data_IF_561323839615
#
_entry.id   IF_561323839615
#
_cell.length_a   1.000
_cell.length_b   1.000
_cell.length_c   1.000
_cell.angle_alpha   90.00
_cell.angle_beta   90.00
_cell.angle_gamma   90.00
#
_symmetry.space_group_name_H-M   'P 1'
#
loop_
_entity.id
_entity.type
_entity.pdbx_description
1 polymer ?
#
# COMPACT_ATOMS: atom_id res chain seq x y z
N UNK A 1 -23.87 -1.55 -9.59
CA UNK A 1 -22.47 -1.84 -9.16
C UNK A 1 -21.40 -0.34 -9.95
N UNK A 2 -20.90 0.38 -9.00
CA UNK A 2 -19.52 1.29 -9.25
C UNK A 2 -18.63 0.16 -10.09
N UNK A 3 -18.15 0.79 -11.15
CA UNK A 3 -17.19 0.45 -11.60
C UNK A 3 -15.90 1.28 -11.62
N UNK A 4 -15.12 0.90 -11.55
CA UNK A 4 -13.99 1.41 -11.64
C UNK A 4 -13.15 1.79 -12.87
N UNK A 5 -12.76 3.15 -12.62
CA UNK A 5 -11.91 3.23 -14.32
C UNK A 5 -10.91 2.75 -14.11
N UNK A 6 -10.04 2.11 -15.44
CA UNK A 6 -8.39 2.23 -15.57
C UNK A 6 -8.37 3.04 -16.84
N UNK A 7 -6.69 3.33 -16.51
CA UNK A 7 -5.85 3.95 -17.69
C UNK A 7 -5.16 2.88 -18.46
N UNK A 8 -4.75 2.34 -19.11
CA UNK A 8 -3.65 2.02 -20.04
C UNK A 8 -1.76 2.78 -20.24
N UNK A 9 -1.13 2.24 -19.70
CA UNK A 9 0.05 3.10 -20.02
C UNK A 9 1.10 1.94 -20.39
N UNK A 10 2.01 2.10 -20.88
CA UNK A 10 3.22 1.67 -21.52
C UNK A 10 4.44 1.42 -20.95
N UNK A 11 4.92 0.83 -20.34
CA UNK A 11 6.35 0.74 -19.46
C UNK A 11 7.49 0.75 -20.82
N UNK A 12 8.02 2.46 -20.52
CA UNK A 12 8.83 3.69 -20.86
C UNK A 12 10.55 2.81 -20.22
N UNK A 13 10.44 1.84 -19.08
CA UNK A 13 11.56 2.08 -18.59
C UNK A 13 12.47 0.51 -19.47
N UNK A 14 13.79 1.27 -20.02
CA UNK A 14 14.60 0.39 -20.77
C UNK A 14 15.11 -0.65 -19.94
N UNK A 15 15.53 -0.70 -19.21
CA UNK A 15 16.20 -1.93 -17.85
C UNK A 15 15.12 -2.59 -17.66
N UNK A 16 13.71 -2.25 -18.07
CA UNK A 16 13.29 -3.21 -17.57
C UNK A 16 12.97 -4.38 -18.27
N UNK A 17 12.65 -6.17 -17.97
CA UNK A 17 12.27 -7.07 -18.96
C UNK A 17 11.04 -7.18 -19.61
N UNK A 18 10.54 -5.65 -19.07
CA UNK A 18 9.42 -5.61 -19.48
C UNK A 18 8.84 -4.38 -19.95
N UNK A 19 9.96 -4.05 -20.83
CA UNK A 19 9.93 -2.91 -21.81
C UNK A 19 8.94 -2.58 -22.64
N UNK A 20 8.46 -2.13 -23.18
CA UNK A 20 7.12 -2.01 -24.08
C UNK A 20 5.78 -2.93 -23.90
N UNK A 21 6.02 -2.79 -22.44
CA UNK A 21 4.55 -3.68 -22.21
C UNK A 21 3.55 -2.72 -21.62
N UNK A 22 2.02 -3.36 -22.12
CA UNK A 22 1.10 -2.07 -21.49
C UNK A 22 0.61 -2.87 -20.14
N UNK A 23 0.14 -1.76 -19.01
CA UNK A 23 -0.10 -2.48 -18.32
C UNK A 23 -2.02 -1.51 -17.75
N UNK A 24 -2.51 -2.16 -16.82
CA UNK A 24 -3.71 -1.24 -16.66
C UNK A 24 -3.33 -0.16 -15.06
N UNK A 25 -3.81 0.86 -15.15
CA UNK A 25 -3.49 1.42 -13.67
C UNK A 25 -4.91 2.26 -13.28
N UNK A 26 -5.23 1.82 -11.77
CA UNK A 26 -6.38 2.75 -11.46
C UNK A 26 -6.92 4.08 -11.71
N UNK A 27 -7.23 4.94 -11.90
CA UNK A 27 -7.71 5.70 -12.05
C UNK A 27 -7.99 6.79 -10.91
N UNK A 28 -7.48 6.82 -9.62
CA UNK A 28 -7.62 7.28 -8.82
C UNK A 28 -9.52 8.29 -9.38
N UNK A 29 -10.31 9.03 -8.55
CA UNK A 29 -10.98 9.70 -8.28
C UNK A 29 -10.40 10.68 -7.25
N UNK A 30 -10.95 11.60 -7.20
CA UNK A 30 -10.76 12.68 -5.86
C UNK A 30 -10.26 11.77 -4.40
N UNK A 31 -9.74 12.66 -3.69
CA UNK A 31 -9.47 12.28 -2.47
C UNK A 31 -10.34 12.31 -1.50
N UNK A 32 -11.11 11.86 -0.99
CA UNK A 32 -12.51 11.47 0.35
C UNK A 32 -11.15 12.44 1.29
N UNK A 33 -11.57 13.40 1.61
CA UNK A 33 -10.96 13.94 3.21
C UNK A 33 -11.61 13.47 4.55
N UNK A 34 -10.94 13.30 5.20
CA UNK A 34 -11.63 13.29 6.72
C UNK A 34 -12.63 13.34 7.00
N UNK A 35 -13.23 14.93 6.81
CA UNK A 35 -14.10 15.59 7.25
C UNK A 35 -15.24 15.24 6.50
N UNK A 36 -15.53 15.08 5.06
CA UNK A 36 -16.13 14.25 4.39
C UNK A 36 -16.79 12.99 4.32
N UNK A 37 -15.95 12.28 4.77
CA UNK A 37 -16.00 10.59 5.49
C UNK A 37 -16.64 10.80 6.74
N UNK A 38 -16.33 11.54 7.54
CA UNK A 38 -17.54 12.43 8.57
C UNK A 38 -18.67 12.80 8.68
N UNK A 39 -18.86 13.16 7.76
CA UNK A 39 -20.17 13.43 7.49
C UNK A 39 -21.09 12.87 6.35
N UNK A 40 -20.51 12.26 5.93
CA UNK A 40 -21.12 10.94 5.31
C UNK A 40 -21.87 10.11 6.28
N UNK A 41 -20.94 9.48 7.22
CA UNK A 41 -20.66 8.78 8.82
C UNK A 41 -22.16 9.28 9.61
N UNK A 42 -21.86 10.54 9.47
CA UNK A 42 -22.90 11.46 10.28
C UNK A 42 -24.35 11.30 9.54
N UNK A 43 -24.45 11.13 8.65
CA UNK A 43 -26.07 11.24 7.61
C UNK A 43 -26.51 9.54 7.49
N UNK A 44 -25.62 9.15 7.70
CA UNK A 44 -26.13 7.76 7.86
C UNK A 44 -26.64 6.79 8.87
N UNK A 45 -25.72 7.52 9.97
CA UNK A 45 -26.04 7.11 11.84
C UNK A 45 -26.67 8.57 12.14
N UNK A 46 -27.30 9.05 11.39
CA UNK A 46 -28.47 10.51 12.45
C UNK A 46 -27.41 11.18 13.61
N UNK A 47 -25.94 10.55 13.95
CA UNK A 47 -25.23 11.79 14.78
C UNK A 47 -24.72 12.93 14.29
N UNK A 48 -24.84 13.99 15.12
CA UNK A 48 -24.19 15.43 14.97
C UNK A 48 -22.61 14.92 14.79
N UNK A 49 -22.29 15.69 13.28
CA UNK A 49 -21.21 15.58 12.53
C UNK A 49 -19.66 15.87 13.34
N UNK A 50 -19.84 16.92 13.93
CA UNK A 50 -18.97 16.93 15.38
C UNK A 50 -18.41 15.74 16.06
N UNK A 51 -19.55 15.40 16.72
CA UNK A 51 -19.42 14.28 17.74
C UNK A 51 -18.91 12.88 17.12
N UNK A 52 -19.20 12.85 15.84
CA UNK A 52 -18.48 11.89 14.52
C UNK A 52 -17.15 12.11 14.77
N UNK A 53 -16.68 13.36 14.22
CA UNK A 53 -15.86 13.61 13.90
C UNK A 53 -14.35 13.63 15.38
N UNK A 54 -14.87 14.10 16.48
CA UNK A 54 -14.31 14.23 17.52
C UNK A 54 -13.72 12.65 18.07
N UNK A 55 -14.99 11.73 17.68
CA UNK A 55 -14.90 9.94 18.13
C UNK A 55 -13.49 9.55 16.74
N UNK A 56 -13.50 9.53 15.95
CA UNK A 56 -12.61 8.95 14.84
C UNK A 56 -11.32 10.04 14.52
N UNK A 57 -11.28 10.96 15.41
CA UNK A 57 -10.23 11.53 15.84
C UNK A 57 -9.35 10.58 17.12
N UNK A 58 -10.24 10.81 17.82
CA UNK A 58 -10.00 10.16 19.35
C UNK A 58 -9.20 8.26 18.69
N UNK A 59 -9.95 7.43 17.79
CA UNK A 59 -10.08 6.24 17.28
C UNK A 59 -8.43 5.97 16.63
N UNK A 60 -8.63 7.33 15.88
CA UNK A 60 -6.96 7.69 15.23
C UNK A 60 -6.00 7.68 16.00
N UNK A 61 -5.85 8.29 17.23
CA UNK A 61 -4.50 8.36 17.80
C UNK A 61 -4.45 7.40 18.69
N UNK A 62 -5.26 6.58 19.24
CA UNK A 62 -5.52 5.54 20.17
C UNK A 62 -4.59 4.82 18.85
N UNK A 63 -5.26 4.07 17.61
CA UNK A 63 -4.39 3.51 17.04
C UNK A 63 -2.94 3.66 16.42
N UNK A 64 -2.33 4.84 16.15
CA UNK A 64 -0.96 5.31 16.69
C UNK A 64 -0.19 4.78 17.41
N UNK A 65 -0.93 5.40 18.71
CA UNK A 65 -0.07 4.74 19.96
C UNK A 65 0.02 3.51 20.10
N UNK A 66 -0.82 2.64 19.90
CA UNK A 66 -0.75 1.33 20.20
C UNK A 66 0.03 0.48 19.06
N UNK A 67 0.15 0.95 18.02
CA UNK A 67 0.94 0.31 16.61
C UNK A 67 1.83 0.55 17.30
N UNK A 68 2.76 1.92 17.65
CA UNK A 68 4.09 2.66 18.26
C UNK A 68 4.03 1.27 19.43
N UNK A 69 3.56 0.66 20.40
CA UNK A 69 3.74 -0.08 21.33
C UNK A 69 3.77 -1.30 20.45
N UNK A 70 3.78 -1.75 19.55
CA UNK A 70 3.73 -3.10 18.50
C UNK A 70 2.54 -4.04 18.75
N UNK A 71 1.60 -2.85 19.32
CA UNK A 71 0.27 -3.84 19.64
C UNK A 71 -0.09 -4.36 17.70
N UNK A 72 -0.62 -5.39 17.29
CA UNK A 72 -2.11 -5.10 15.97
C UNK A 72 -2.98 -5.11 15.81
N UNK A 73 -3.94 -3.79 15.31
CA UNK A 73 -4.87 -3.59 15.74
C UNK A 73 -5.73 -4.28 14.44
N UNK A 74 -7.24 -4.75 14.79
CA UNK A 74 -7.85 -5.40 14.24
C UNK A 74 -9.03 -4.71 13.92
N UNK A 75 -9.52 -4.18 12.72
CA UNK A 75 -11.13 -3.22 12.64
C UNK A 75 -11.82 -4.58 12.00
N UNK A 76 -12.85 -5.01 12.50
CA UNK A 76 -13.80 -6.03 12.10
C UNK A 76 -14.37 -5.65 10.99
N UNK A 77 -14.57 -6.05 9.71
CA UNK A 77 -15.15 -6.24 8.44
C UNK A 77 -13.74 -5.74 7.77
N UNK A 78 -12.66 -4.77 8.46
CA UNK A 78 -11.76 -3.97 7.42
C UNK A 78 -10.61 -4.27 6.99
N UNK A 79 -10.13 -5.19 8.45
CA UNK A 79 -8.86 -5.81 8.09
C UNK A 79 -8.03 -5.84 9.88
N UNK A 80 -6.63 -5.93 9.74
CA UNK A 80 -5.74 -5.66 10.20
C UNK A 80 -4.47 -5.00 9.82
N UNK A 81 -3.94 -4.01 11.00
CA UNK A 81 -3.37 -3.43 10.88
C UNK A 81 -1.68 -3.90 11.72
N UNK A 82 -0.60 -4.07 11.22
CA UNK A 82 0.95 -4.24 12.26
C UNK A 82 1.80 -3.80 11.63
N UNK A 83 2.82 -2.84 12.63
CA UNK A 83 4.20 -3.26 12.13
C UNK A 83 4.96 -4.17 11.62
N UNK A 84 5.62 -3.52 11.10
CA UNK A 84 6.82 -4.71 9.74
C UNK A 84 8.26 -4.20 9.85
N UNK A 85 8.96 -4.65 10.35
CA UNK A 85 10.36 -4.28 9.97
C UNK A 85 11.24 -4.70 9.13
N UNK A 86 11.81 -3.75 8.39
CA UNK A 86 13.14 -4.39 7.35
C UNK A 86 14.47 -4.56 8.03
N UNK A 87 14.84 -5.38 8.49
CA UNK A 87 16.80 -5.41 9.00
C UNK A 87 17.31 -6.16 8.37
N UNK A 88 18.64 -5.69 8.52
CA UNK A 88 20.05 -6.19 7.34
C UNK A 88 19.84 -7.71 8.05
N UNK A 89 20.40 -8.71 7.33
CA UNK A 89 20.79 -10.04 7.26
C UNK A 89 22.23 -9.79 8.10
N UNK A 90 22.51 -10.93 8.97
CA UNK A 90 23.44 -11.20 9.52
C UNK A 90 24.28 -12.05 9.86
N UNK A 91 25.44 -12.37 8.87
CA UNK A 91 26.08 -13.57 8.70
C UNK A 91 26.93 -14.38 10.09
N UNK A 92 26.94 -15.17 10.06
CA UNK A 92 27.74 -16.14 11.25
C UNK A 92 29.05 -15.39 11.20
N UNK A 93 29.55 -15.15 10.17
CA UNK A 93 31.03 -14.70 9.84
C UNK A 93 31.08 -13.23 10.19
N UNK A 94 29.99 -12.49 10.48
CA UNK A 94 29.65 -11.20 10.47
C UNK A 94 29.74 -11.20 12.32
N UNK A 95 28.75 -12.00 12.83
CA UNK A 95 29.09 -12.20 14.14
C UNK A 95 30.55 -12.04 14.80
N UNK A 96 31.02 -13.24 14.05
CA UNK A 96 32.22 -13.66 14.91
C UNK A 96 33.54 -12.66 14.83
N UNK A 97 32.89 -12.16 13.83
CA UNK A 97 34.03 -10.60 13.18
C UNK A 97 33.87 -9.67 14.45
N UNK A 98 32.61 -9.43 14.85
CA UNK A 98 32.46 -8.36 15.54
C UNK A 98 32.29 -8.74 17.25
N UNK A 99 32.24 -10.17 17.28
CA UNK A 99 32.76 -10.30 18.56
C UNK A 99 33.22 -11.66 18.43
N UNK A 100 34.77 -12.23 18.71
CA UNK A 100 35.55 -12.86 18.46
C UNK A 100 35.41 -14.49 19.56
N UNK A 101 34.67 -14.14 20.49
CA UNK A 101 34.74 -14.90 21.44
C UNK A 101 33.02 -15.43 20.92
N UNK A 102 32.60 -15.70 19.94
CA UNK A 102 31.44 -15.81 19.70
C UNK A 102 32.01 -17.24 18.90
N UNK A 103 31.35 -18.54 19.17
CA UNK A 103 31.55 -19.73 18.86
C UNK A 103 30.11 -20.47 18.39
N UNK A 104 30.32 -20.44 16.78
CA UNK A 104 29.09 -20.98 16.05
C UNK A 104 28.40 -22.41 16.21
N UNK A 105 29.48 -23.13 17.08
CA UNK A 105 29.18 -24.40 17.22
C UNK A 105 28.28 -24.63 18.70
N UNK A 106 28.41 -23.78 19.91
CA UNK A 106 28.01 -23.76 21.10
C UNK A 106 26.86 -22.91 21.03
N UNK A 107 27.34 -21.62 20.59
CA UNK A 107 26.43 -20.01 21.14
C UNK A 107 25.17 -19.85 20.00
N UNK A 108 24.35 -19.38 20.85
CA UNK A 108 22.81 -18.83 20.11
C UNK A 108 23.25 -17.70 19.36
N UNK A 109 23.45 -17.45 18.25
CA UNK A 109 23.76 -16.09 17.51
C UNK A 109 22.70 -15.23 18.06
N UNK A 110 21.49 -15.67 18.41
CA UNK A 110 20.31 -14.33 19.05
C UNK A 110 20.94 -13.78 19.82
N UNK A 111 21.46 -14.05 20.61
CA UNK A 111 22.06 -13.27 21.90
C UNK A 111 22.89 -12.01 21.52
N UNK A 112 23.43 -12.37 19.88
CA UNK A 112 24.41 -11.50 19.52
C UNK A 112 23.89 -9.81 18.42
N UNK A 113 22.67 -10.56 18.22
CA UNK A 113 22.26 -9.63 17.21
C UNK A 113 20.91 -8.96 18.29
N UNK A 114 20.61 -7.11 17.38
CA UNK A 114 20.21 -6.38 18.10
C UNK A 114 19.03 -5.17 17.18
N UNK A 115 18.49 -4.70 18.21
CA UNK A 115 17.74 -3.98 17.24
C UNK A 115 18.35 -2.74 16.42
N UNK A 116 19.98 -2.91 16.40
CA UNK A 116 20.74 -1.81 15.29
C UNK A 116 20.72 -2.29 14.20
N UNK A 117 20.43 -3.95 13.88
CA UNK A 117 19.79 -4.25 12.21
C UNK A 117 19.28 -4.21 11.46
N UNK A 118 17.86 -2.92 12.82
CA UNK A 118 16.98 -2.75 11.81
C UNK A 118 16.76 -1.57 11.10
N UNK A 119 16.68 -1.55 9.55
CA UNK A 119 16.88 -0.34 8.87
C UNK A 119 15.75 0.29 8.95
N UNK A 120 14.12 -0.11 9.08
CA UNK A 120 13.12 0.83 9.14
C UNK A 120 11.90 0.13 9.59
N UNK A 121 10.82 0.71 9.79
CA UNK A 121 10.12 0.23 10.05
C UNK A 121 9.06 0.84 9.05
N UNK A 122 7.19 0.07 8.58
CA UNK A 122 6.18 -0.07 7.82
C UNK A 122 5.23 -0.47 8.08
N UNK A 123 4.41 0.41 8.00
CA UNK A 123 2.67 -0.23 8.19
C UNK A 123 2.54 -1.64 7.48
N UNK A 124 2.17 -2.53 8.07
CA UNK A 124 1.39 -3.66 7.12
C UNK A 124 -0.23 -3.81 7.47
N UNK A 125 -0.84 -3.53 6.52
CA UNK A 125 -2.05 -3.59 6.41
C UNK A 125 -3.07 -5.42 5.78
N UNK A 126 -3.38 -6.29 6.21
CA UNK A 126 -3.67 -7.02 5.53
C UNK A 126 -5.17 -7.23 5.94
N UNK A 127 -5.97 -6.92 4.49
CA UNK A 127 -7.36 -6.66 4.87
C UNK A 127 -8.07 -8.41 4.97
N UNK A 128 -9.49 -7.92 5.53
CA UNK A 128 -10.22 -9.08 6.18
C UNK A 128 -11.04 -9.99 4.35
N UNK A 129 -11.27 -10.86 5.16
CA UNK A 129 -12.19 -11.65 3.90
C UNK A 129 -13.29 -10.67 3.37
N UNK A 130 -14.06 -10.15 4.24
CA UNK A 130 -15.02 -9.12 3.54
C UNK A 130 -14.41 -8.36 2.54
N UNK A 131 -13.07 -7.41 2.87
CA UNK A 131 -12.63 -6.54 1.61
C UNK A 131 -12.14 -7.63 0.71
N UNK A 132 -11.87 -8.10 1.13
CA UNK A 132 -11.42 -9.04 -0.15
C UNK A 132 -11.93 -9.77 -1.52
N UNK A 133 -13.43 -10.14 -0.32
CA UNK A 133 -14.53 -10.46 -1.71
C UNK A 133 -14.88 -8.94 -2.29
N UNK A 134 -15.41 -7.64 -1.53
CA UNK A 134 -15.43 -6.76 -2.10
C UNK A 134 -14.34 -6.76 -3.07
N UNK A 135 -13.44 -6.59 -3.06
CA UNK A 135 -12.02 -6.34 -3.95
C UNK A 135 -12.28 -7.28 -5.52
N UNK A 136 -12.57 -8.59 -5.18
CA UNK A 136 -12.68 -9.35 -6.55
C UNK A 136 -14.10 -9.19 -7.00
N UNK A 137 -15.42 -8.29 -6.49
CA UNK A 137 -16.62 -8.42 -6.85
C UNK A 137 -16.43 -6.86 -7.85
N UNK A 138 -15.24 -6.29 -7.71
CA UNK A 138 -15.35 -5.03 -8.26
C UNK A 138 -15.10 -5.11 -9.97
N UNK A 139 -16.23 -4.15 -10.82
CA UNK A 139 -16.00 -4.58 -11.81
C UNK A 139 -14.68 -3.06 -12.67
N UNK A 140 -14.11 -3.86 -13.45
CA UNK A 140 -13.01 -2.23 -14.08
C UNK A 140 -13.99 -2.14 -15.46
N UNK A 141 -13.55 -0.69 -15.58
CA UNK A 141 -13.82 -0.17 -16.92
C UNK A 141 -13.03 0.88 -17.68
N UNK A 142 -12.17 0.97 -18.32
CA UNK A 142 -11.16 0.84 -19.25
C UNK A 142 -11.78 3.07 -19.64
N UNK A 143 -11.34 3.73 -19.46
CA UNK A 143 -11.33 5.01 -19.63
C UNK A 143 -11.07 5.60 -21.36
N UNK A 144 -12.67 5.18 -22.22
CA UNK A 144 -12.29 5.56 -23.64
C UNK A 144 -11.61 7.16 -24.00
N UNK A 145 -12.02 8.22 -23.35
CA UNK A 145 -11.60 9.44 -23.76
C UNK A 145 -9.90 9.10 -23.80
N UNK A 146 -9.53 8.86 -22.99
CA UNK A 146 -7.69 8.14 -23.25
C UNK A 146 -7.44 7.15 -24.18
N UNK A 147 -8.61 6.36 -24.67
CA UNK A 147 -8.24 5.83 -26.08
C UNK A 147 -7.73 6.27 -26.88
N UNK A 148 -9.21 7.47 -27.48
CA UNK A 148 -9.14 8.28 -28.34
C UNK A 148 -7.99 8.70 -28.67
N UNK A 149 -7.92 9.43 -27.56
CA UNK A 149 -6.22 10.42 -27.78
C UNK A 149 -5.09 9.99 -28.07
N UNK A 150 -4.89 8.31 -27.43
CA UNK A 150 -3.61 7.43 -27.74
C UNK A 150 -4.02 6.56 -29.27
N UNK A 151 -5.20 6.96 -29.43
CA UNK A 151 -5.37 6.24 -31.26
C UNK A 151 -5.00 7.37 -32.26
N UNK A 152 -5.49 8.90 -31.67
CA UNK A 152 -5.75 9.92 -32.84
C UNK A 152 -3.70 10.14 -32.96
N UNK A 153 -2.71 10.31 -31.80
CA UNK A 153 -1.66 10.20 -31.66
C UNK A 153 -0.95 9.44 -33.01
N UNK A 154 -1.20 7.68 -32.78
CA UNK A 154 -0.60 6.74 -33.60
C UNK A 154 -1.10 7.32 -34.73
N UNK A 155 -2.56 7.88 -35.44
CA UNK A 155 -2.66 7.77 -36.55
C UNK A 155 -2.18 9.03 -36.95
N UNK A 156 -1.72 10.60 -36.45
CA UNK A 156 -0.40 11.51 -36.86
C UNK A 156 0.50 11.26 -37.13
N UNK A 157 1.30 10.12 -36.20
CA UNK A 157 2.30 9.34 -36.62
C UNK A 157 2.82 8.81 -37.52
N UNK A 158 1.67 7.95 -37.99
CA UNK A 158 1.48 7.00 -39.20
C UNK A 158 1.33 7.72 -40.56
N UNK A 159 0.90 8.78 -40.56
CA UNK A 159 0.91 9.89 -41.98
C UNK A 159 2.11 10.84 -42.10
N UNK A 160 2.76 10.74 -41.08
CA UNK A 160 4.26 12.01 -41.28
C UNK A 160 5.66 10.82 -41.68
N UNK A 161 5.46 9.75 -42.17
CA UNK A 161 6.46 8.98 -42.31
C UNK A 161 6.46 8.08 -44.22
N UNK A 162 5.45 9.24 -44.80
CA UNK A 162 5.53 8.90 -46.51
C UNK A 162 6.80 10.35 -47.17
N UNK A 163 7.99 9.81 -47.96
CA UNK A 163 8.91 10.47 -48.24
C UNK A 163 8.06 10.99 -49.36
#
# INVERSE_FOLDING_TARGET
>A
MAKVKISIYQNRNKKSKNYKQFYGRVKHNSTIEPATLCAHAANDSGIEEAKVAIVFEGVLKQMKEQLCLGHPITLDGMGTFKIGISSEGVSTEDVQRRYPQFDPETDDIRRYLSARQVKSAHLLFNPSVEVKTLLRAIKFETDKTEWASLMAIEQSNTNTEEP
#
